data_IF_484193550714
#
_entry.id   IF_484193550714
#
_cell.length_a   1.000
_cell.length_b   1.000
_cell.length_c   1.000
_cell.angle_alpha   90.00
_cell.angle_beta   90.00
_cell.angle_gamma   90.00
#
_symmetry.space_group_name_H-M   'P 1'
#
loop_
_entity.id
_entity.type
_entity.pdbx_description
1 polymer ?
#
# COMPACT_ATOMS: atom_id res chain seq x y z
N UNK A 1 -17.24 35.22 -12.43
CA UNK A 1 -18.34 34.23 -12.07
C UNK A 1 -17.85 33.30 -12.36
N UNK A 2 -16.82 31.94 -11.77
CA UNK A 2 -16.01 30.77 -12.23
C UNK A 2 -17.10 29.92 -11.68
N UNK A 3 -18.10 28.85 -12.93
CA UNK A 3 -19.03 27.82 -12.86
C UNK A 3 -18.07 26.94 -12.38
N UNK A 4 -18.07 26.32 -11.22
CA UNK A 4 -18.25 25.01 -10.96
C UNK A 4 -19.51 23.81 -11.50
N UNK A 5 -19.16 23.43 -12.42
CA UNK A 5 -19.43 22.09 -13.84
C UNK A 5 -19.72 21.57 -12.46
N UNK A 6 -21.00 20.92 -11.80
CA UNK A 6 -21.45 19.86 -11.37
C UNK A 6 -21.78 18.87 -12.26
N UNK A 7 -21.10 17.78 -12.58
CA UNK A 7 -21.74 16.85 -13.37
C UNK A 7 -22.03 15.71 -12.77
N UNK A 8 -23.49 15.56 -12.87
CA UNK A 8 -24.38 14.33 -12.18
C UNK A 8 -23.79 12.99 -12.80
N UNK A 9 -23.62 12.14 -11.52
CA UNK A 9 -23.30 10.62 -11.74
C UNK A 9 -24.45 10.01 -12.60
N UNK A 10 -24.00 9.84 -13.72
CA UNK A 10 -24.29 8.21 -14.04
C UNK A 10 -23.35 7.25 -13.58
N UNK A 11 -24.77 6.50 -12.79
CA UNK A 11 -24.42 5.48 -12.28
C UNK A 11 -24.35 3.89 -13.44
N UNK A 12 -23.10 4.22 -14.06
CA UNK A 12 -22.45 3.05 -14.96
C UNK A 12 -22.22 1.81 -13.83
N UNK A 13 -22.93 0.77 -14.25
CA UNK A 13 -23.02 -0.59 -13.22
C UNK A 13 -21.16 -1.08 -13.23
N UNK A 14 -20.50 -0.66 -12.90
CA UNK A 14 -19.16 -1.23 -12.45
C UNK A 14 -19.49 -2.49 -12.26
N UNK A 15 -19.09 -3.72 -12.89
CA UNK A 15 -18.89 -4.86 -12.47
C UNK A 15 -18.61 -5.15 -11.34
N UNK A 16 -19.20 -5.86 -10.21
CA UNK A 16 -17.67 -5.89 -9.52
C UNK A 16 -16.56 -7.37 -9.57
N UNK A 17 -16.01 -6.55 -10.21
CA UNK A 17 -14.58 -7.69 -10.14
C UNK A 17 -14.30 -8.31 -9.05
N UNK A 18 -13.70 -9.06 -8.19
CA UNK A 18 -14.02 -9.88 -6.96
C UNK A 18 -12.50 -8.77 -6.14
N UNK A 19 -13.14 -8.46 -5.34
CA UNK A 19 -12.42 -7.54 -4.91
C UNK A 19 -11.49 -8.20 -3.56
N UNK A 20 -9.73 -7.57 -3.98
CA UNK A 20 -8.47 -8.10 -3.73
C UNK A 20 -8.45 -8.33 -2.25
N UNK A 21 -8.79 -7.16 -1.49
CA UNK A 21 -8.93 -7.23 0.02
C UNK A 21 -10.10 -8.26 0.79
N UNK A 22 -10.90 -8.61 -0.48
CA UNK A 22 -12.23 -9.79 0.45
C UNK A 22 -11.41 -10.72 0.04
N UNK A 23 -10.30 -11.59 -0.88
CA UNK A 23 -9.89 -12.53 -1.18
C UNK A 23 -9.13 -13.28 0.76
N UNK A 24 -9.23 -14.17 0.57
CA UNK A 24 -8.82 -15.08 1.93
C UNK A 24 -7.04 -14.93 1.83
N UNK A 25 -6.63 -14.77 0.49
CA UNK A 25 -4.58 -14.53 0.41
C UNK A 25 -4.58 -13.47 1.00
N UNK A 26 -5.08 -11.90 1.18
CA UNK A 26 -4.58 -10.70 1.08
C UNK A 26 -4.41 -10.75 2.64
N UNK A 27 -5.15 -11.44 3.87
CA UNK A 27 -4.67 -11.15 4.94
C UNK A 27 -3.73 -11.80 5.35
N UNK A 28 -3.73 -13.42 4.80
CA UNK A 28 -2.39 -13.87 5.00
C UNK A 28 -1.19 -13.38 4.44
N UNK A 29 -1.06 -12.43 3.39
CA UNK A 29 -0.04 -11.80 2.91
C UNK A 29 0.13 -10.68 3.72
N UNK A 30 -0.76 -10.25 4.36
CA UNK A 30 -0.76 -9.18 5.64
C UNK A 30 0.52 -9.61 6.40
N UNK A 31 -0.52 -10.79 7.25
CA UNK A 31 0.56 -11.29 8.05
C UNK A 31 1.66 -12.09 8.06
N UNK A 32 2.34 -12.37 7.28
CA UNK A 32 3.36 -12.83 6.60
C UNK A 32 4.54 -11.40 6.03
N UNK A 33 4.17 -10.55 5.62
CA UNK A 33 4.70 -9.16 5.71
C UNK A 33 4.82 -9.00 7.66
N UNK A 34 3.66 -8.46 8.42
CA UNK A 34 4.20 -7.58 9.20
C UNK A 34 5.14 -8.97 10.55
N UNK A 35 4.90 -9.98 9.89
CA UNK A 35 6.06 -11.34 10.16
C UNK A 35 7.30 -10.74 10.47
N UNK A 36 7.67 -10.72 9.19
CA UNK A 36 9.03 -10.13 8.21
C UNK A 36 9.51 -8.56 9.18
N UNK A 37 8.72 -7.80 9.30
CA UNK A 37 9.10 -6.32 9.35
C UNK A 37 9.70 -6.27 10.34
N UNK A 38 9.42 -7.12 11.91
CA UNK A 38 10.87 -6.30 12.86
C UNK A 38 11.70 -7.55 12.75
N UNK A 39 12.26 -8.10 11.72
CA UNK A 39 13.38 -8.33 11.30
C UNK A 39 14.00 -7.43 10.75
N UNK A 40 13.91 -6.61 9.69
CA UNK A 40 14.63 -5.91 8.65
C UNK A 40 15.39 -4.88 9.74
N UNK A 41 16.60 -4.98 9.28
CA UNK A 41 17.49 -3.89 9.47
C UNK A 41 17.15 -2.49 8.34
N UNK A 42 17.55 -0.90 9.05
CA UNK A 42 17.36 -0.19 8.11
C UNK A 42 17.20 0.22 6.48
N UNK A 43 17.96 -0.71 5.98
CA UNK A 43 18.08 -0.79 4.86
C UNK A 43 17.46 -2.08 4.27
N UNK A 44 16.64 -2.55 5.21
CA UNK A 44 15.88 -4.03 4.56
C UNK A 44 16.19 -5.07 4.50
N UNK A 45 18.01 -5.26 4.58
CA UNK A 45 18.19 -6.44 4.91
C UNK A 45 18.11 -7.57 6.50
N UNK A 46 18.08 -8.62 6.31
CA UNK A 46 17.97 -8.87 7.60
C UNK A 46 19.24 -9.39 8.22
N UNK A 47 19.61 -8.92 9.49
CA UNK A 47 21.03 -9.64 10.24
C UNK A 47 21.09 -10.59 11.23
N UNK A 48 20.85 -12.21 10.79
CA UNK A 48 21.24 -13.31 11.37
C UNK A 48 21.86 -13.45 12.50
N UNK A 49 22.91 -12.36 12.86
CA UNK A 49 23.62 -12.32 14.01
C UNK A 49 22.75 -12.03 15.09
N UNK A 50 22.31 -10.90 14.63
CA UNK A 50 21.76 -9.92 15.92
C UNK A 50 20.67 -10.91 17.09
N UNK A 51 21.29 -10.11 18.20
CA UNK A 51 19.90 -10.73 19.03
C UNK A 51 18.93 -11.04 18.70
N UNK A 52 18.42 -11.81 19.13
CA UNK A 52 16.69 -12.05 18.62
C UNK A 52 16.22 -12.71 17.19
N UNK A 53 17.33 -12.43 16.33
CA UNK A 53 16.88 -13.12 14.80
C UNK A 53 16.74 -13.83 14.81
N UNK A 54 15.84 -14.50 14.00
CA UNK A 54 14.90 -15.43 13.69
C UNK A 54 16.20 -16.24 13.06
N UNK A 55 15.67 -18.10 12.78
CA UNK A 55 16.75 -18.63 11.91
C UNK A 55 16.60 -18.47 10.32
N UNK A 56 17.38 -18.78 9.81
CA UNK A 56 16.92 -18.34 8.39
C UNK A 56 15.88 -19.17 7.28
N UNK A 57 16.00 -20.52 7.39
CA UNK A 57 14.63 -21.37 7.19
C UNK A 57 13.39 -20.90 7.82
N UNK A 58 13.24 -19.89 8.97
CA UNK A 58 12.23 -19.14 9.50
C UNK A 58 11.76 -17.91 8.43
N UNK A 59 12.82 -17.45 8.39
CA UNK A 59 12.45 -16.61 7.12
C UNK A 59 12.01 -16.77 5.61
N UNK A 60 12.93 -17.94 5.27
CA UNK A 60 12.33 -18.27 4.22
C UNK A 60 11.13 -19.15 4.02
N UNK A 61 10.73 -19.49 5.33
CA UNK A 61 8.81 -19.87 5.21
C UNK A 61 7.81 -18.74 5.19
N UNK A 62 8.41 -17.50 5.84
CA UNK A 62 7.37 -16.54 5.60
C UNK A 62 7.45 -16.05 4.49
N UNK A 63 8.88 -16.17 3.54
CA UNK A 63 8.90 -15.11 2.32
C UNK A 63 8.21 -16.14 1.13
N UNK A 64 8.21 -17.51 1.44
CA UNK A 64 7.52 -18.16 0.85
C UNK A 64 5.85 -17.87 0.93
N UNK A 65 5.20 -17.60 2.23
CA UNK A 65 4.20 -17.80 2.47
C UNK A 65 3.41 -16.20 1.23
N UNK A 66 4.57 -15.07 1.71
CA UNK A 66 4.30 -13.78 0.47
C UNK A 66 3.89 -14.59 -0.60
N UNK A 67 5.33 -15.27 -1.22
CA UNK A 67 5.10 -15.46 -2.48
C UNK A 67 3.64 -16.27 -3.22
N UNK A 68 3.30 -17.12 -2.06
CA UNK A 68 2.42 -17.76 -2.65
C UNK A 68 0.92 -17.21 -2.33
N UNK A 69 0.66 -16.32 -1.69
CA UNK A 69 -0.47 -15.48 -1.51
C UNK A 69 -0.62 -13.98 -2.70
N UNK A 70 0.87 -13.82 -2.95
CA UNK A 70 0.91 -12.79 -4.33
C UNK A 70 0.54 -13.81 -5.69
N UNK A 71 1.40 -15.08 -5.78
CA UNK A 71 0.52 -16.10 -6.67
C UNK A 71 -0.97 -16.54 -6.29
N UNK A 72 -1.64 -16.30 -5.27
CA UNK A 72 -3.50 -16.58 -5.56
C UNK A 72 -3.99 -15.41 -5.60
N UNK A 73 -4.05 -14.28 -5.56
CA UNK A 73 -4.39 -12.92 -5.63
C UNK A 73 -3.90 -12.34 -6.90
N UNK A 74 -2.71 -12.81 -8.01
CA UNK A 74 -2.78 -12.85 -9.24
C UNK A 74 -3.76 -12.85 -10.03
N UNK A 75 -4.27 -13.83 -10.37
CA UNK A 75 -5.50 -14.27 -11.14
C UNK A 75 -6.55 -13.14 -11.42
N UNK A 76 -6.61 -12.07 -10.13
CA UNK A 76 -7.58 -11.26 -9.88
C UNK A 76 -6.96 -9.64 -10.92
N UNK A 77 -5.85 -10.08 -11.08
CA UNK A 77 -4.98 -8.86 -11.49
C UNK A 77 -4.26 -9.09 -12.45
N UNK A 78 -4.92 -9.68 -13.78
CA UNK A 78 -4.41 -9.94 -15.02
C UNK A 78 -3.28 -8.88 -15.70
N UNK A 79 -3.51 -7.87 -15.72
CA UNK A 79 -3.28 -6.35 -16.03
C UNK A 79 -1.35 -6.59 -15.67
N UNK A 80 -1.60 -6.84 -14.03
CA UNK A 80 0.02 -6.95 -12.77
C UNK A 80 0.43 -7.99 -13.15
N UNK A 81 0.25 -9.21 -14.10
CA UNK A 81 0.72 -10.00 -14.02
C UNK A 81 1.98 -10.34 -14.81
N UNK A 82 2.30 -9.75 -15.51
CA UNK A 82 4.01 -9.30 -15.75
C UNK A 82 4.56 -9.09 -14.41
N UNK A 83 4.00 -7.48 -13.08
CA UNK A 83 4.98 -7.48 -12.17
C UNK A 83 4.77 -8.77 -11.23
N UNK A 84 3.73 -9.31 -10.90
CA UNK A 84 3.76 -10.14 -10.08
C UNK A 84 4.93 -12.01 -10.45
N UNK A 85 5.19 -11.86 -11.24
CA UNK A 85 6.09 -12.89 -11.86
C UNK A 85 7.28 -12.50 -11.18
N UNK A 86 7.48 -11.16 -11.99
CA UNK A 86 8.84 -10.49 -11.90
C UNK A 86 8.76 -10.24 -10.30
N UNK A 87 8.17 -9.75 -9.50
CA UNK A 87 8.16 -10.01 -8.31
C UNK A 87 8.83 -10.73 -7.43
N UNK A 88 7.80 -11.87 -7.62
CA UNK A 88 7.85 -13.77 -6.95
C UNK A 88 9.51 -13.81 -7.68
N UNK A 89 10.13 -13.34 -8.41
CA UNK A 89 11.40 -13.69 -8.80
C UNK A 89 12.72 -13.19 -7.85
N UNK A 90 12.08 -12.10 -7.62
CA UNK A 90 12.94 -10.85 -6.95
C UNK A 90 12.77 -11.42 -5.63
N UNK A 91 11.71 -11.32 -4.85
CA UNK A 91 11.58 -12.31 -3.50
C UNK A 91 12.47 -13.21 -3.33
N UNK A 92 12.22 -14.24 -4.38
CA UNK A 92 13.12 -15.82 -4.39
C UNK A 92 14.49 -15.68 -4.43
N UNK A 93 15.66 -14.72 -4.92
CA UNK A 93 16.46 -14.38 -5.25
C UNK A 93 17.00 -13.51 -4.22
N UNK A 94 16.00 -12.28 -3.57
CA UNK A 94 16.35 -11.86 -2.14
C UNK A 94 16.63 -12.75 -1.04
N UNK A 95 16.06 -14.11 -0.91
CA UNK A 95 15.99 -14.98 -0.15
C UNK A 95 17.12 -16.13 -0.38
N UNK A 96 17.35 -16.04 -1.83
CA UNK A 96 18.59 -17.13 -2.09
C UNK A 96 20.23 -16.29 -2.17
N UNK A 97 20.30 -14.74 -1.91
CA UNK A 97 21.27 -14.27 -1.66
C UNK A 97 21.58 -13.90 -0.12
N UNK A 98 20.62 -14.64 0.58
CA UNK A 98 20.88 -14.66 1.48
C UNK A 98 20.32 -13.59 2.51
N UNK A 99 18.87 -12.99 2.17
CA UNK A 99 18.32 -11.49 3.09
C UNK A 99 19.23 -10.76 2.85
N UNK A 100 20.33 -10.28 2.07
CA UNK A 100 20.82 -8.78 1.96
C UNK A 100 20.16 -7.87 1.43
N UNK A 101 20.52 -6.85 1.44
CA UNK A 101 19.77 -5.63 0.66
C UNK A 101 18.96 -6.18 -0.53
N UNK A 102 17.68 -5.46 -0.24
CA UNK A 102 16.92 -6.81 -1.46
C UNK A 102 16.76 -5.34 -2.79
N UNK A 103 16.46 -6.35 -3.64
CA UNK A 103 16.48 -5.26 -5.31
C UNK A 103 15.57 -6.01 -5.80
N UNK A 104 14.64 -4.72 -6.12
CA UNK A 104 12.91 -4.81 -6.61
C UNK A 104 13.42 -4.36 -8.10
N UNK A 105 14.09 -4.16 -8.84
CA UNK A 105 14.11 -3.29 -10.17
C UNK A 105 13.88 -3.89 -10.97
N UNK A 106 13.64 -5.29 -11.05
CA UNK A 106 12.97 -5.99 -12.13
C UNK A 106 11.49 -5.76 -12.06
N UNK A 107 11.27 -5.82 -10.82
CA UNK A 107 9.57 -6.08 -10.38
C UNK A 107 8.94 -4.71 -10.93
N UNK A 108 10.11 -3.39 -10.13
CA UNK A 108 9.60 -2.07 -10.18
C UNK A 108 9.52 -1.33 -11.73
N UNK A 109 10.78 -2.25 -13.01
CA UNK A 109 10.43 -1.85 -13.97
C UNK A 109 8.94 -2.66 -14.92
N UNK A 110 8.59 -3.48 -14.13
CA UNK A 110 7.19 -4.33 -14.56
C UNK A 110 6.08 -3.55 -14.38
N UNK A 111 6.31 -3.32 -13.32
CA UNK A 111 5.14 -2.22 -12.00
C UNK A 111 4.79 -1.38 -13.14
N UNK A 112 3.60 -1.43 -13.44
CA UNK A 112 3.24 0.24 -14.83
C UNK A 112 1.69 0.54 -15.16
N UNK A 113 1.34 1.00 -13.56
CA UNK A 113 -0.27 1.45 -13.18
C UNK A 113 -0.61 2.20 -14.72
N UNK A 114 0.25 3.33 -14.73
CA UNK A 114 -0.16 4.51 -15.79
C UNK A 114 -0.62 3.72 -17.52
N UNK A 115 -0.31 2.65 -17.51
CA UNK A 115 -0.66 1.92 -18.87
C UNK A 115 -2.30 1.63 -19.12
N UNK A 116 -2.84 1.57 -17.99
CA UNK A 116 -4.76 1.21 -18.01
C UNK A 116 -4.97 1.72 -16.72
N UNK A 117 -5.06 3.20 -16.98
CA UNK A 117 -5.99 3.90 -16.31
C UNK A 117 -7.62 3.80 -16.34
N UNK A 118 -8.02 2.64 -15.49
CA UNK A 118 -9.12 2.78 -15.86
C UNK A 118 -9.96 2.74 -14.26
N UNK A 119 -10.93 3.36 -14.06
CA UNK A 119 -11.55 4.16 -12.41
C UNK A 119 -11.68 2.30 -12.19
N UNK A 120 -11.85 2.12 -10.96
CA UNK A 120 -12.00 1.34 -10.03
C UNK A 120 -10.69 0.05 -9.96
N UNK A 121 -10.10 0.34 -11.08
CA UNK A 121 -8.86 -0.61 -11.20
C UNK A 121 -8.19 -1.10 -10.11
N UNK A 122 -7.57 -2.27 -9.58
CA UNK A 122 -7.48 -2.32 -8.60
C UNK A 122 -6.04 -2.82 -9.13
N UNK A 123 -4.92 -2.84 -8.23
CA UNK A 123 -3.50 -2.67 -7.74
C UNK A 123 -3.16 -3.60 -6.45
N UNK A 124 -2.30 -4.77 -6.83
CA UNK A 124 -1.50 -4.88 -5.90
C UNK A 124 -0.20 -4.50 -5.61
N UNK A 125 0.11 -4.00 -4.87
CA UNK A 125 2.23 -3.46 -4.67
C UNK A 125 2.96 -4.14 -3.44
N UNK A 126 3.54 -5.03 -3.81
CA UNK A 126 4.37 -5.55 -2.78
C UNK A 126 5.96 -4.97 -2.71
N UNK A 127 6.37 -4.43 -2.41
CA UNK A 127 8.12 -4.16 -2.39
C UNK A 127 8.58 -3.84 -0.85
N UNK A 128 10.01 -3.93 -0.43
CA UNK A 128 10.95 -3.44 0.52
C UNK A 128 11.10 -1.85 -0.05
N UNK A 129 10.36 -0.72 1.07
CA UNK A 129 10.18 0.33 0.75
C UNK A 129 10.08 0.93 2.12
N UNK A 130 10.64 2.71 2.22
CA UNK A 130 10.51 3.30 3.25
C UNK A 130 8.92 4.58 3.08
N UNK A 131 8.33 5.07 3.90
CA UNK A 131 7.30 6.06 3.50
C UNK A 131 8.18 7.94 4.12
N UNK A 132 7.92 8.17 3.02
CA UNK A 132 8.60 9.56 3.14
C UNK A 132 8.27 10.29 4.84
N UNK A 133 6.79 10.46 4.93
CA UNK A 133 6.55 10.86 5.86
C UNK A 133 6.18 9.95 7.17
N UNK A 134 6.83 9.69 7.09
CA UNK A 134 6.44 7.70 8.05
C UNK A 134 7.92 7.70 8.67
N UNK A 135 8.05 5.67 8.37
CA UNK A 135 9.06 5.16 8.91
C UNK A 135 9.90 5.42 7.52
N UNK A 136 11.56 5.82 7.96
CA UNK A 136 12.37 5.76 7.03
C UNK A 136 13.17 4.81 6.90
N UNK A 137 13.14 3.35 7.72
CA UNK A 137 13.54 2.06 7.45
C UNK A 137 12.98 1.37 6.15
N UNK A 138 13.83 0.96 5.08
CA UNK A 138 13.16 0.35 4.56
C UNK A 138 12.53 -1.04 5.12
N UNK A 139 10.98 -1.14 5.11
CA UNK A 139 10.50 -2.71 5.51
C UNK A 139 9.82 -3.14 3.69
N UNK A 140 9.46 -4.67 4.26
CA UNK A 140 8.71 -5.05 3.07
C UNK A 140 7.14 -4.60 3.46
N UNK A 141 6.34 -3.88 2.70
CA UNK A 141 4.85 -3.75 2.70
C UNK A 141 3.72 -4.09 1.87
N UNK A 142 3.07 -4.20 2.17
CA UNK A 142 2.15 -4.88 0.93
C UNK A 142 0.77 -3.88 1.19
N UNK A 143 0.34 -2.89 -0.10
CA UNK A 143 -0.75 -2.49 -0.22
C UNK A 143 -1.63 -2.67 -1.48
N UNK A 144 -3.11 -2.53 -1.03
CA UNK A 144 -4.19 -2.93 -2.27
C UNK A 144 -4.49 -1.43 -2.76
N UNK A 145 -4.43 -1.08 -4.03
CA UNK A 145 -4.88 0.49 -4.41
C UNK A 145 -5.59 0.43 -5.15
N UNK A 146 -6.79 1.50 -5.59
CA UNK A 146 -7.74 1.66 -6.51
C UNK A 146 -7.35 2.87 -7.36
N UNK A 147 -7.56 2.40 -8.93
CA UNK A 147 -7.41 3.29 -9.54
C UNK A 147 -8.55 4.20 -9.53
N UNK A 148 -8.69 5.86 -9.44
CA UNK A 148 -9.58 6.60 -9.20
C UNK A 148 -9.86 7.17 -10.84
N UNK A 149 -9.98 7.00 -11.81
CA UNK A 149 -9.99 7.79 -13.36
C UNK A 149 -11.05 7.91 -13.64
N UNK A 150 -12.29 8.97 -13.39
CA UNK A 150 -13.76 8.57 -13.73
C UNK A 150 -13.30 9.46 -15.24
N UNK A 151 -14.62 9.43 -16.18
CA UNK A 151 -15.04 9.85 -16.92
C UNK A 151 -14.95 10.85 -17.32
N UNK A 152 -14.68 11.78 -16.67
CA UNK A 152 -14.30 13.48 -16.83
C UNK A 152 -13.10 13.80 -16.61
N UNK A 153 -11.95 12.71 -15.79
CA UNK A 153 -10.65 13.39 -15.65
C UNK A 153 -10.28 12.24 -16.64
N UNK A 154 -10.82 11.25 -17.11
CA UNK A 154 -10.32 11.10 -18.44
C UNK A 154 -9.93 12.23 -19.71
N UNK A 155 -11.55 12.52 -19.77
CA UNK A 155 -11.83 13.66 -20.78
C UNK A 155 -10.30 14.54 -20.33
N UNK A 156 -10.34 15.25 -18.98
CA UNK A 156 -9.55 16.23 -19.10
C UNK A 156 -8.28 16.34 -19.28
N UNK A 157 -7.54 15.09 -19.02
CA UNK A 157 -6.37 14.68 -19.03
C UNK A 157 -6.10 14.39 -20.94
N UNK A 158 -7.24 13.96 -21.75
CA UNK A 158 -6.88 13.76 -23.26
C UNK A 158 -7.20 15.37 -23.91
N UNK A 159 -7.75 16.40 -23.67
CA UNK A 159 -8.14 17.30 -23.98
C UNK A 159 -7.22 18.64 -23.64
N UNK A 160 -6.40 18.65 -21.59
CA UNK A 160 -6.46 19.59 -21.81
C UNK A 160 -4.79 19.96 -21.13
N UNK A 161 -4.98 18.85 -20.34
CA UNK A 161 -3.45 18.21 -19.52
C UNK A 161 -2.98 16.58 -19.57
N UNK A 162 -2.23 17.02 -20.25
CA UNK A 162 -1.50 15.70 -20.33
C UNK A 162 0.12 15.14 -19.33
N UNK A 163 -0.45 14.29 -18.86
CA UNK A 163 0.03 14.13 -18.24
C UNK A 163 0.37 12.07 -17.74
N UNK A 164 1.07 12.13 -18.52
CA UNK A 164 1.25 10.31 -19.18
C UNK A 164 1.50 9.22 -17.32
N UNK A 165 2.29 10.32 -16.41
CA UNK A 165 2.88 9.57 -15.24
C UNK A 165 1.68 10.07 -14.00
N UNK A 166 1.11 10.63 -14.17
CA UNK A 166 -0.13 10.95 -13.27
C UNK A 166 -1.27 9.85 -13.47
N UNK A 167 -1.45 9.39 -12.05
CA UNK A 167 -2.30 7.76 -11.18
C UNK A 167 -3.48 8.69 -10.35
N UNK A 168 -4.30 8.87 -10.46
CA UNK A 168 -4.90 9.10 -8.87
C UNK A 168 -4.98 7.84 -8.34
N UNK A 169 -5.37 7.84 -7.32
CA UNK A 169 -5.08 6.47 -6.48
C UNK A 169 -5.78 6.55 -5.26
N UNK A 170 -6.64 5.41 -4.65
CA UNK A 170 -7.18 5.12 -3.22
C UNK A 170 -6.42 3.86 -3.08
N UNK A 171 -6.06 3.77 -1.31
CA UNK A 171 -5.87 3.00 -0.81
C UNK A 171 -6.75 2.19 -0.08
N UNK A 172 -7.23 0.83 -0.88
CA UNK A 172 -8.18 0.24 -0.19
C UNK A 172 -7.99 -0.72 1.14
N UNK A 173 -6.25 -1.35 1.34
CA UNK A 173 -6.26 -2.06 2.66
C UNK A 173 -4.96 -1.86 2.60
N UNK A 174 -3.89 -2.10 3.72
CA UNK A 174 -2.59 -1.94 3.73
C UNK A 174 -1.95 -2.39 4.90
N UNK A 175 -0.48 -3.10 4.85
CA UNK A 175 0.79 -3.04 6.08
C UNK A 175 0.72 -1.84 6.82
N UNK A 176 0.80 -2.04 8.19
CA UNK A 176 1.09 -1.01 9.23
C UNK A 176 1.78 0.12 8.85
N UNK A 177 3.04 0.27 8.15
CA UNK A 177 3.91 1.20 7.29
C UNK A 177 3.25 2.32 6.69
N UNK A 178 2.00 2.01 6.13
CA UNK A 178 1.03 2.83 5.41
C UNK A 178 -0.26 3.57 5.74
N UNK A 179 0.03 2.91 7.27
CA UNK A 179 -1.46 3.53 8.57
C UNK A 179 -0.64 4.97 9.01
N UNK A 180 -0.80 5.79 7.57
CA UNK A 180 -0.25 7.63 7.94
C UNK A 180 -1.38 8.06 6.97
N UNK A 181 -1.85 9.12 7.94
CA UNK A 181 -1.83 10.60 7.39
C UNK A 181 -1.94 10.87 5.84
N UNK A 182 -0.78 10.58 5.41
CA UNK A 182 0.34 10.94 4.60
C UNK A 182 1.22 10.36 3.49
N UNK A 183 0.48 8.38 3.51
CA UNK A 183 0.56 7.90 2.90
C UNK A 183 1.13 8.19 0.99
N UNK A 184 2.38 8.25 0.68
CA UNK A 184 2.40 8.15 -0.55
C UNK A 184 3.45 7.20 -0.83
N UNK A 185 2.63 6.75 -2.11
CA UNK A 185 3.30 5.47 -2.99
C UNK A 185 4.62 6.30 -4.15
N UNK A 186 5.83 6.60 -3.73
CA UNK A 186 6.89 7.06 -4.76
C UNK A 186 7.92 6.11 -4.96
N UNK A 187 7.89 5.47 -6.34
CA UNK A 187 8.51 4.31 -6.62
C UNK A 187 9.89 4.72 -6.71
N UNK A 188 10.34 5.64 -6.55
CA UNK A 188 11.96 5.84 -5.91
C UNK A 188 12.52 5.71 -4.75
N UNK A 189 11.05 5.43 -3.64
CA UNK A 189 11.76 4.85 -2.28
C UNK A 189 11.56 3.47 -2.18
N UNK A 190 11.93 2.69 -3.45
CA UNK A 190 11.62 0.86 -3.14
C UNK A 190 13.18 0.42 -3.43
N UNK A 191 13.93 -0.15 -2.39
CA UNK A 191 15.01 -1.18 -3.01
C UNK A 191 15.02 -1.85 -4.10
N UNK A 192 16.53 -0.85 -4.42
CA UNK A 192 16.57 -1.31 -6.08
C UNK A 192 17.79 -1.18 -6.37
N UNK A 193 18.58 -2.11 -6.92
CA UNK A 193 20.47 -2.47 -7.18
C UNK A 193 20.90 -0.89 -7.98
N UNK A 194 20.27 -0.51 -8.95
CA UNK A 194 20.77 0.84 -9.76
C UNK A 194 19.31 1.52 -9.69
N UNK A 195 19.15 2.82 -9.49
CA UNK A 195 18.26 4.15 -10.32
C UNK A 195 17.63 4.08 -11.53
N UNK A 196 16.55 3.84 -11.78
CA UNK A 196 16.37 3.93 -12.89
C UNK A 196 16.53 4.85 -13.78
N UNK A 197 16.82 5.09 -14.90
CA UNK A 197 17.66 6.05 -15.82
C UNK A 197 16.14 6.80 -16.20
N UNK A 198 15.06 6.40 -16.10
CA UNK A 198 13.11 7.27 -15.94
C UNK A 198 12.30 6.13 -15.52
N UNK A 199 12.15 7.28 -14.37
CA UNK A 199 10.87 6.73 -12.96
C UNK A 199 10.35 6.09 -14.09
N UNK A 200 9.92 4.63 -13.57
CA UNK A 200 9.17 4.25 -14.36
C UNK A 200 7.36 4.04 -13.66
N UNK A 201 7.23 4.79 -12.92
CA UNK A 201 5.91 4.65 -12.30
C UNK A 201 5.39 5.87 -12.17
N UNK A 202 4.18 6.11 -11.91
CA UNK A 202 3.12 7.08 -11.78
C UNK A 202 3.03 7.96 -10.02
N UNK A 203 3.97 8.87 -10.22
CA UNK A 203 3.88 9.47 -8.42
C UNK A 203 2.38 9.58 -8.45
N UNK A 204 2.14 9.00 -7.07
CA UNK A 204 0.70 8.48 -6.94
C UNK A 204 0.36 8.86 -5.24
N UNK A 205 -0.38 9.81 -4.87
CA UNK A 205 -0.64 10.31 -3.75
C UNK A 205 -1.91 9.93 -3.33
N UNK A 206 -2.39 9.59 -2.33
CA UNK A 206 -3.74 8.84 -1.73
C UNK A 206 -3.71 9.37 -0.22
N UNK A 207 -4.24 9.93 0.58
CA UNK A 207 -4.71 10.06 2.18
C UNK A 207 -5.18 8.83 2.73
N UNK A 208 -4.30 8.28 3.11
CA UNK A 208 -5.35 6.62 3.94
C UNK A 208 -6.20 7.27 5.00
N UNK A 209 -7.37 6.89 4.69
CA UNK A 209 -8.13 7.32 5.85
C UNK A 209 -8.63 5.96 6.56
N UNK A 210 -8.53 5.97 7.49
CA UNK A 210 -8.42 5.08 8.54
C UNK A 210 -10.33 4.70 8.39
N UNK A 211 -9.54 2.80 9.10
CA UNK A 211 -11.02 2.63 8.46
C UNK A 211 -11.90 2.71 9.49
N UNK A 212 -13.06 3.18 9.22
CA UNK A 212 -14.21 3.91 10.07
C UNK A 212 -14.47 3.52 11.55
N UNK A 213 -13.41 3.60 12.35
CA UNK A 213 -13.80 2.44 13.74
C UNK A 213 -15.13 2.61 14.37
N UNK A 214 -15.77 1.31 14.12
CA UNK A 214 -16.94 1.20 14.45
C UNK A 214 -17.50 2.27 15.84
N UNK A 215 -17.73 3.47 15.71
CA UNK A 215 -18.26 4.29 16.69
C UNK A 215 -19.33 3.79 18.09
N UNK A 216 -18.56 3.35 19.03
CA UNK A 216 -19.07 2.36 19.94
C UNK A 216 -20.03 3.52 20.39
N UNK A 217 -21.17 3.10 21.18
CA UNK A 217 -22.65 3.93 21.39
C UNK A 217 -21.92 4.58 23.12
N UNK A 218 -20.93 5.80 23.39
CA UNK A 218 -21.22 6.53 24.35
C UNK A 218 -22.68 6.66 25.15
N UNK A 219 -22.61 5.22 26.54
CA UNK A 219 -23.82 5.52 26.98
C UNK A 219 -23.87 7.23 27.49
N UNK A 220 -25.39 7.52 27.74
CA UNK A 220 -25.48 9.04 27.86
C UNK A 220 -25.54 9.26 29.33
N UNK A 221 -23.65 10.34 29.90
CA UNK A 221 -23.59 10.44 31.18
C UNK A 221 -24.87 11.39 31.80
N UNK A 222 -25.21 10.61 32.46
CA UNK A 222 -26.43 11.05 33.88
C UNK A 222 -25.55 12.55 34.67
N UNK A 223 -25.97 13.77 34.15
CA UNK A 223 -26.12 14.91 35.22
C UNK A 223 -26.41 14.13 36.26
N UNK A 224 -25.37 14.18 37.27
CA UNK A 224 -25.24 14.68 38.94
C UNK A 224 -24.74 16.00 39.27
N UNK A 225 -25.74 17.53 39.75
CA UNK A 225 -25.18 18.04 40.08
C UNK A 225 -24.85 17.94 41.59
N UNK A 226 -23.74 18.21 42.23
CA UNK A 226 -23.77 18.37 43.98
C UNK A 226 -22.51 19.48 43.92
N UNK A 227 -22.88 20.22 44.15
CA UNK A 227 -22.76 21.27 45.63
C UNK A 227 -21.17 21.38 45.49
N UNK A 228 -20.70 22.95 45.58
CA UNK A 228 -19.48 23.44 45.95
C UNK A 228 -20.08 23.55 47.77
N UNK A 229 -19.07 23.53 48.73
CA UNK A 229 -19.13 24.70 49.60
C UNK A 229 -17.65 25.48 49.51
N UNK A 230 -18.27 26.88 49.82
CA UNK A 230 -17.04 28.09 50.23
C UNK A 230 -16.82 27.85 51.67
N UNK A 231 -15.47 27.91 51.85
CA UNK A 231 -15.23 28.74 52.89
C UNK A 231 -13.64 29.16 52.64
N UNK A 232 -14.00 30.68 52.57
CA UNK A 232 -12.65 31.84 53.22
C UNK A 232 -12.14 31.50 54.67
N UNK A 233 -11.16 32.04 54.45
CA UNK A 233 -10.30 32.17 55.52
C UNK A 233 -10.37 33.49 57.06
N UNK A 234 -11.66 32.89 58.03
CA UNK A 234 -10.67 33.49 58.97
C UNK A 234 -10.84 32.64 60.50
#
# INVERSE_FOLDING_TARGET
MTEILVHGATDGAIATAPRVVEHPAWPALRDAVEEIRPWQSKDGSIDFEAEGAPSPATVERVVERVIGAVEELSPLLPHDAAYHRALVTDLRRWAADGFRVPDFLDSLLAFQPARNRVDGLQHLVVFAMYTQNGNPDRNLEAVVLKMVWPEWLADLEADRYDNPLFCGITFEDFTAGYDTNSAVLFPETIAVREAPSASPGAASSATARPPASAVSPRPPSSCSAWSCPRTSAR
#
